data_IF_707090440029
#
_entry.id   IF_707090440029
#
_cell.length_a   1.000
_cell.length_b   1.000
_cell.length_c   1.000
_cell.angle_alpha   90.00
_cell.angle_beta   90.00
_cell.angle_gamma   90.00
#
_symmetry.space_group_name_H-M   'P 1'
#
loop_
_entity.id
_entity.type
_entity.pdbx_description
1 polymer ?
#
# COMPACT_ATOMS: atom_id res chain seq x y z
N UNK A 1 16.11 -6.41 2.54
CA UNK A 1 14.70 -5.66 3.30
C UNK A 1 13.46 -5.61 1.91
N UNK A 2 12.69 -5.72 2.02
CA UNK A 2 11.78 -5.28 1.06
C UNK A 2 10.53 -4.25 2.02
N UNK A 3 10.26 -3.22 1.56
CA UNK A 3 9.75 -1.61 1.98
C UNK A 3 8.57 -1.33 0.71
N UNK A 4 7.45 -1.31 1.26
CA UNK A 4 6.48 -0.46 0.22
C UNK A 4 5.81 0.67 0.33
N UNK A 5 6.21 1.37 0.20
CA UNK A 5 5.58 2.92 0.23
C UNK A 5 4.33 3.40 -0.68
N UNK A 6 2.95 3.57 0.29
CA UNK A 6 1.79 3.29 -0.85
C UNK A 6 1.41 5.20 -0.52
N UNK A 7 0.88 5.40 -1.20
CA UNK A 7 0.14 6.85 -1.32
C UNK A 7 -1.12 6.74 -1.83
N UNK A 8 -2.22 8.28 -1.41
CA UNK A 8 -3.01 8.08 -2.10
C UNK A 8 -3.26 8.19 -2.97
N UNK A 9 -4.56 7.45 -3.62
CA UNK A 9 -5.00 7.70 -5.58
C UNK A 9 -5.09 9.59 -5.81
N UNK A 10 -5.62 10.09 -5.02
CA UNK A 10 -5.21 11.53 -5.27
C UNK A 10 -4.19 12.43 -4.86
N UNK A 11 -2.81 11.88 -4.88
CA UNK A 11 -1.73 12.52 -4.60
C UNK A 11 -0.78 12.33 -6.33
N UNK A 12 -0.42 13.05 -6.54
CA UNK A 12 0.71 13.58 -7.75
C UNK A 12 1.86 13.61 -7.31
N UNK A 13 2.59 13.16 -6.83
CA UNK A 13 3.80 13.23 -6.39
C UNK A 13 5.06 12.59 -7.45
N UNK A 14 5.69 13.92 -7.83
CA UNK A 14 6.48 14.12 -8.57
C UNK A 14 7.90 13.11 -8.24
N UNK A 15 8.79 13.12 -9.22
CA UNK A 15 9.79 12.01 -8.98
C UNK A 15 10.76 12.10 -7.85
N UNK A 16 11.04 13.20 -7.98
CA UNK A 16 12.42 14.16 -6.73
C UNK A 16 11.43 13.66 -5.08
N UNK A 17 10.43 14.46 -5.36
CA UNK A 17 9.19 14.48 -4.11
C UNK A 17 9.65 13.02 -3.52
N UNK A 18 9.18 12.37 -4.38
CA UNK A 18 9.10 10.82 -4.12
C UNK A 18 10.26 10.17 -3.40
N UNK A 19 11.38 10.92 -4.22
CA UNK A 19 12.54 10.39 -3.73
C UNK A 19 13.27 10.88 -2.34
N UNK A 20 12.60 11.90 -2.40
CA UNK A 20 13.56 12.57 -0.70
C UNK A 20 11.92 12.16 0.15
N UNK A 21 11.45 11.59 0.15
CA UNK A 21 10.02 11.01 0.79
C UNK A 21 10.83 9.73 1.14
N UNK A 22 11.32 8.96 0.42
CA UNK A 22 11.75 7.99 0.46
C UNK A 22 13.07 7.65 0.88
N UNK A 23 13.97 8.67 0.59
CA UNK A 23 15.02 8.91 1.46
C UNK A 23 14.96 9.40 3.19
N UNK A 24 14.61 10.42 2.94
CA UNK A 24 13.81 10.55 4.65
C UNK A 24 13.44 9.39 5.40
N UNK A 25 12.15 8.74 4.83
CA UNK A 25 11.75 8.16 5.83
C UNK A 25 13.19 6.47 6.01
N UNK A 26 13.96 5.95 5.20
CA UNK A 26 14.87 5.02 4.89
C UNK A 26 15.99 5.35 6.04
N UNK A 27 16.02 6.66 6.53
CA UNK A 27 16.93 7.71 7.57
C UNK A 27 16.50 7.26 8.90
N UNK A 28 15.23 7.78 8.91
CA UNK A 28 14.26 7.63 10.18
C UNK A 28 14.03 6.66 10.32
N UNK A 29 13.88 5.73 9.66
CA UNK A 29 13.94 3.87 10.18
C UNK A 29 14.98 3.22 10.49
N UNK A 30 15.96 4.12 10.31
CA UNK A 30 17.69 3.46 10.72
C UNK A 30 18.73 3.11 9.34
N UNK A 31 18.09 3.28 8.02
CA UNK A 31 18.74 2.62 6.90
C UNK A 31 19.18 3.69 6.43
N UNK A 32 20.02 4.80 7.06
CA UNK A 32 20.43 5.99 6.01
C UNK A 32 21.77 5.22 5.27
N UNK A 33 22.73 4.66 5.83
CA UNK A 33 23.85 4.55 5.61
C UNK A 33 23.91 3.11 4.49
N UNK A 34 22.27 2.54 4.70
CA UNK A 34 22.23 1.06 3.66
C UNK A 34 22.10 1.57 2.20
N UNK A 35 22.95 0.64 1.49
CA UNK A 35 22.64 0.82 -0.67
C UNK A 35 21.23 0.56 -0.56
N UNK A 36 20.36 1.38 -1.42
CA UNK A 36 19.08 0.80 -1.43
C UNK A 36 18.95 0.87 -3.30
N UNK A 37 17.80 0.28 -3.28
CA UNK A 37 16.54 0.43 -4.71
C UNK A 37 15.47 1.23 -4.60
N UNK A 38 15.07 2.49 -5.52
CA UNK A 38 13.50 2.95 -5.19
C UNK A 38 13.00 2.00 -6.30
N UNK A 39 11.91 1.77 -6.42
CA UNK A 39 11.32 1.63 -7.79
C UNK A 39 9.63 2.31 -7.80
N UNK A 40 9.55 2.97 -8.83
CA UNK A 40 7.98 3.00 -8.67
C UNK A 40 7.41 2.58 -9.90
N UNK A 41 6.17 1.40 -9.41
CA UNK A 41 5.07 0.99 -10.52
C UNK A 41 4.50 2.31 -10.84
N UNK A 42 3.67 2.14 -12.03
CA UNK A 42 2.61 2.60 -12.56
C UNK A 42 1.21 1.71 -12.88
N UNK A 43 1.74 1.21 -12.82
CA UNK A 43 0.51 -0.47 -12.67
C UNK A 43 -0.90 -0.17 -11.74
N UNK A 44 -0.30 0.43 -10.96
CA UNK A 44 -1.50 0.19 -10.21
C UNK A 44 -2.66 2.15 -10.19
N UNK A 45 -3.55 2.26 -9.17
CA UNK A 45 -4.30 3.16 -9.24
C UNK A 45 -3.83 4.43 -8.31
N UNK A 46 -3.62 3.66 -7.40
CA UNK A 46 -2.34 4.35 -6.26
C UNK A 46 -1.11 4.26 -6.37
N UNK A 47 -0.67 5.96 -6.44
CA UNK A 47 1.23 6.08 -6.84
C UNK A 47 2.08 5.17 -5.73
N UNK A 48 2.94 4.09 -5.63
CA UNK A 48 3.31 3.02 -5.40
C UNK A 48 5.21 3.56 -5.55
N UNK A 49 5.88 2.79 -4.28
CA UNK A 49 7.13 2.77 -4.33
C UNK A 49 7.46 1.40 -4.01
N UNK A 50 8.50 0.62 -4.42
CA UNK A 50 9.12 -0.64 -3.28
C UNK A 50 10.28 -0.11 -3.21
N UNK A 51 10.76 -0.12 -2.04
CA UNK A 51 12.19 -0.04 -1.78
C UNK A 51 12.66 -1.33 -1.31
N UNK A 52 14.50 -1.80 -1.82
CA UNK A 52 15.06 -2.67 -1.45
C UNK A 52 16.09 -2.29 -1.04
N UNK A 53 16.59 -2.99 0.40
CA UNK A 53 17.73 -2.45 0.78
C UNK A 53 18.57 -3.70 1.97
N UNK A 54 19.46 -3.45 1.94
CA UNK A 54 19.81 -4.49 3.44
C UNK A 54 20.05 -3.98 4.89
N UNK A 55 19.72 -5.18 5.22
CA UNK A 55 19.68 -4.89 6.50
C UNK A 55 21.21 -5.46 7.11
N UNK A 56 21.90 -5.46 6.73
CA UNK A 56 23.61 -5.73 6.85
C UNK A 56 24.57 -4.08 7.11
N UNK A 57 25.22 -4.00 8.31
CA UNK A 57 26.19 -2.71 8.40
C UNK A 57 27.12 -2.84 7.86
N UNK A 58 27.82 -1.95 7.60
CA UNK A 58 29.59 -1.95 6.67
C UNK A 58 30.21 -2.91 8.35
N UNK A 59 29.96 -2.61 9.39
CA UNK A 59 30.31 -3.12 10.00
C UNK A 59 30.27 -4.63 10.63
N UNK A 60 29.41 -5.75 9.40
CA UNK A 60 28.68 -6.95 9.79
C UNK A 60 27.54 -7.39 10.60
N UNK A 61 26.63 -6.17 11.29
CA UNK A 61 26.12 -6.20 12.27
C UNK A 61 24.28 -5.98 11.60
N UNK A 62 23.68 -6.40 12.14
CA UNK A 62 22.23 -6.54 11.48
C UNK A 62 21.60 -5.26 12.31
N UNK A 63 20.93 -4.52 11.10
CA UNK A 63 19.86 -4.15 11.78
C UNK A 63 18.46 -4.34 12.31
N UNK A 64 18.15 -4.46 13.55
CA UNK A 64 17.15 -5.02 13.67
C UNK A 64 15.68 -4.26 12.97
N UNK A 65 14.34 -5.91 12.87
CA UNK A 65 14.03 -5.96 12.16
C UNK A 65 12.55 -5.68 12.94
N UNK A 66 12.58 -6.37 14.09
CA UNK A 66 11.65 -7.17 14.71
C UNK A 66 10.88 -5.82 14.94
N UNK A 67 9.61 -5.80 15.38
CA UNK A 67 8.10 -4.70 14.90
C UNK A 67 9.17 -3.37 14.40
N UNK A 68 9.45 -3.35 13.43
CA UNK A 68 9.78 -2.05 12.67
C UNK A 68 8.57 -1.19 12.21
N UNK A 69 7.72 -2.13 11.32
CA UNK A 69 6.59 -1.80 11.30
C UNK A 69 5.72 -1.01 12.19
N UNK A 70 5.93 -1.74 13.48
CA UNK A 70 4.82 -0.52 14.17
C UNK A 70 5.85 0.91 15.41
N UNK A 71 7.12 0.05 15.50
CA UNK A 71 7.95 1.32 16.21
C UNK A 71 8.56 2.02 15.59
N UNK A 72 9.40 2.01 14.16
CA UNK A 72 9.20 3.12 13.50
C UNK A 72 8.33 4.16 12.15
N UNK A 73 8.11 3.14 11.64
CA UNK A 73 7.54 2.87 9.80
C UNK A 73 6.36 3.79 10.34
N UNK A 74 5.55 3.06 11.36
CA UNK A 74 3.94 3.93 11.95
C UNK A 74 4.43 5.46 11.89
N UNK A 75 5.34 5.51 13.19
CA UNK A 75 5.39 7.42 13.62
C UNK A 75 6.02 7.76 12.40
N UNK A 76 6.86 7.58 11.65
CA UNK A 76 7.57 7.92 10.43
C UNK A 76 6.51 8.45 9.21
N UNK A 77 5.66 7.57 9.37
CA UNK A 77 4.77 7.75 8.27
C UNK A 77 3.71 8.64 8.39
N UNK A 78 3.63 9.20 10.26
CA UNK A 78 2.67 9.88 10.65
C UNK A 78 3.49 11.22 10.21
N UNK A 79 4.69 11.58 10.63
CA UNK A 79 5.43 12.75 10.56
C UNK A 79 5.42 12.88 9.40
N UNK A 80 6.28 11.89 7.99
CA UNK A 80 6.22 12.36 6.94
C UNK A 80 4.70 12.91 5.86
N UNK A 81 3.51 12.27 6.34
CA UNK A 81 2.33 12.52 6.22
C UNK A 81 1.99 14.19 6.62
N UNK A 82 2.31 14.68 7.41
CA UNK A 82 1.99 16.37 7.85
C UNK A 82 3.38 17.10 7.12
N UNK A 83 4.50 16.27 7.26
CA UNK A 83 5.77 17.73 6.90
C UNK A 83 5.39 17.67 4.86
N UNK A 84 4.97 16.58 4.28
CA UNK A 84 4.91 16.70 2.83
C UNK A 84 3.89 17.46 2.47
N UNK A 85 2.65 17.45 3.48
CA UNK A 85 1.28 17.77 3.73
C UNK A 85 0.54 16.48 2.82
N UNK A 86 0.68 15.64 2.69
CA UNK A 86 -0.33 14.16 2.78
C UNK A 86 -0.89 13.69 3.28
N UNK A 87 -1.63 12.59 2.88
CA UNK A 87 -3.16 12.64 2.95
C UNK A 87 -2.96 11.25 4.06
N UNK A 88 -3.54 11.80 4.93
CA UNK A 88 -3.56 10.94 6.55
C UNK A 88 -4.23 9.94 6.28
N UNK A 89 -3.50 8.51 6.35
CA UNK A 89 -3.91 7.13 6.08
C UNK A 89 -4.80 6.83 7.12
N UNK A 90 -4.15 7.04 8.90
CA UNK A 90 -5.00 6.71 9.80
C UNK A 90 -6.56 7.01 9.87
N UNK A 91 -7.02 5.99 10.85
CA UNK A 91 -8.92 6.16 11.20
C UNK A 91 -9.68 6.58 9.58
N UNK A 92 -9.02 6.07 8.64
CA UNK A 92 -9.69 5.37 7.32
C UNK A 92 -10.10 4.60 7.56
N UNK A 93 -11.37 4.04 7.76
CA UNK A 93 -12.18 2.89 7.72
C UNK A 93 -11.91 2.90 5.98
N UNK A 94 -11.83 1.88 5.40
CA UNK A 94 -12.37 1.10 4.11
C UNK A 94 -13.77 1.66 4.63
N UNK A 95 -14.41 3.18 3.83
CA UNK A 95 -15.95 2.86 3.44
C UNK A 95 -16.47 1.89 2.95
N UNK A 96 -17.20 1.46 3.23
CA UNK A 96 -17.76 0.13 2.33
C UNK A 96 -18.62 1.18 1.74
N UNK A 97 -17.91 1.63 0.41
CA UNK A 97 -18.83 3.09 -0.43
C UNK A 97 -19.76 1.89 -0.70
N UNK A 98 -21.22 2.20 -0.59
CA UNK A 98 -21.87 1.99 -1.68
C UNK A 98 -22.19 1.98 -3.33
N UNK A 99 -21.17 1.00 -3.63
CA UNK A 99 -20.77 1.48 -5.06
C UNK A 99 -22.27 1.08 -5.90
N UNK A 100 -22.39 2.67 -6.49
CA UNK A 100 -23.52 1.87 -7.82
C UNK A 100 -23.08 0.83 -8.69
N UNK A 101 -24.02 -0.31 -9.09
CA UNK A 101 -24.17 -0.92 -9.90
C UNK A 101 -23.76 -0.65 -10.99
N UNK A 102 -22.04 -0.79 -12.26
CA UNK A 102 -22.20 -0.28 -13.27
C UNK A 102 -22.71 -0.79 -14.24
N UNK A 103 -23.12 0.18 -15.04
CA UNK A 103 -24.40 -0.52 -15.99
C UNK A 103 -23.74 -1.36 -16.77
N UNK A 104 -24.43 -2.23 -17.62
CA UNK A 104 -24.27 -3.76 -18.50
C UNK A 104 -23.32 -2.87 -19.42
N UNK A 105 -22.21 -3.02 -19.92
CA UNK A 105 -21.24 -2.92 -21.07
C UNK A 105 -20.10 -1.92 -20.92
N UNK A 106 -20.08 -1.06 -19.50
CA UNK A 106 -19.26 -0.22 -19.41
C UNK A 106 -18.13 -0.83 -18.46
N UNK A 107 -16.99 -1.51 -18.67
CA UNK A 107 -15.73 -2.21 -18.28
C UNK A 107 -14.59 -1.41 -18.71
N UNK A 108 -13.89 -0.80 -17.87
CA UNK A 108 -12.20 -0.40 -18.43
C UNK A 108 -11.51 -1.10 -17.59
N UNK A 109 -9.81 -1.55 -18.25
CA UNK A 109 -9.26 -2.40 -17.60
C UNK A 109 -8.63 -2.28 -16.38
N UNK A 110 -8.69 -1.02 -15.33
CA UNK A 110 -8.43 -1.10 -14.15
C UNK A 110 -9.72 -1.65 -12.93
N UNK A 111 -11.17 -0.81 -13.82
CA UNK A 111 -11.99 -1.46 -13.02
C UNK A 111 -12.73 -2.77 -13.35
N UNK A 112 -12.44 -3.14 -13.95
CA UNK A 112 -13.49 -4.75 -14.17
C UNK A 112 -12.98 -5.84 -13.49
N UNK A 113 -11.84 -5.87 -13.10
CA UNK A 113 -11.54 -7.19 -12.01
C UNK A 113 -12.14 -6.50 -10.58
N UNK A 114 -11.25 -5.51 -10.42
CA UNK A 114 -11.84 -5.00 -8.87
C UNK A 114 -13.38 -4.93 -8.75
N UNK A 115 -14.38 -4.43 -10.11
CA UNK A 115 -15.56 -4.71 -9.97
C UNK A 115 -16.32 -6.10 -9.63
N UNK A 116 -15.57 -7.45 -10.39
CA UNK A 116 -16.16 -8.40 -10.49
C UNK A 116 -15.81 -9.01 -8.92
N UNK A 117 -14.33 -8.66 -8.70
CA UNK A 117 -14.01 -8.95 -7.40
C UNK A 117 -15.14 -8.45 -6.37
N UNK A 118 -15.50 -7.21 -6.40
CA UNK A 118 -16.57 -6.89 -5.27
C UNK A 118 -17.74 -7.54 -5.93
N UNK A 119 -18.52 -7.70 -6.67
CA UNK A 119 -19.80 -8.62 -7.20
C UNK A 119 -19.96 -9.64 -6.32
N UNK A 120 -18.43 -10.87 -5.94
CA UNK A 120 -18.43 -11.96 -6.05
C UNK A 120 -18.32 -11.86 -4.60
N UNK A 121 -17.88 -10.69 -4.16
CA UNK A 121 -17.81 -10.47 -2.39
C UNK A 121 -19.12 -10.33 -1.90
N UNK A 122 -20.41 -9.41 -2.76
CA UNK A 122 -21.45 -9.20 -2.14
C UNK A 122 -22.10 -10.16 -2.30
N UNK A 123 -22.22 -10.95 -3.24
CA UNK A 123 -23.38 -11.93 -3.48
C UNK A 123 -22.38 -13.07 -2.35
N UNK A 124 -21.07 -13.41 -2.13
CA UNK A 124 -20.86 -14.24 -1.11
C UNK A 124 -21.49 -14.27 0.35
N UNK A 125 -21.41 -12.88 0.54
CA UNK A 125 -22.35 -12.23 1.81
C UNK A 125 -23.51 -12.66 2.51
N UNK A 126 -24.42 -12.20 1.32
CA UNK A 126 -25.71 -12.16 1.02
C UNK A 126 -26.35 -13.79 0.34
N UNK A 127 -25.59 -14.97 -0.07
CA UNK A 127 -26.26 -16.10 -0.39
C UNK A 127 -26.37 -16.93 0.49
N UNK A 128 -27.49 -17.78 1.14
CA UNK A 128 -27.21 -18.57 2.02
C UNK A 128 -26.70 -20.19 1.72
N UNK A 129 -25.77 -20.48 1.79
CA UNK A 129 -24.49 -21.94 1.62
C UNK A 129 -25.94 -22.61 2.08
N UNK A 130 -26.03 -24.15 1.43
CA UNK A 130 -26.19 -25.36 2.24
C UNK A 130 -25.11 -26.02 2.83
N UNK A 131 -23.84 -26.06 2.24
CA UNK A 131 -22.64 -26.64 2.73
C UNK A 131 -21.17 -25.58 2.35
N UNK A 132 -20.45 -25.72 3.23
CA UNK A 132 -18.96 -25.46 3.06
C UNK A 132 -18.40 -26.52 1.84
N UNK A 133 -18.59 -27.04 1.26
CA UNK A 133 -18.33 -27.67 -0.38
C UNK A 133 -19.30 -26.44 -1.18
N UNK A 134 -19.94 -26.05 -0.89
CA UNK A 134 -21.13 -25.00 -2.18
C UNK A 134 -19.80 -23.89 -2.08
N UNK A 135 -19.70 -23.18 -0.79
CA UNK A 135 -19.28 -21.77 -0.73
C UNK A 135 -17.74 -22.01 -1.50
N UNK A 136 -17.18 -23.39 -1.33
CA UNK A 136 -16.20 -23.27 -2.02
C UNK A 136 -15.80 -23.13 -3.79
N UNK A 137 -17.06 -23.42 -4.08
CA UNK A 137 -16.55 -23.35 -6.07
C UNK A 137 -17.33 -22.28 -6.27
N UNK A 138 -17.03 -20.87 -5.15
CA UNK A 138 -17.21 -19.92 -5.65
C UNK A 138 -15.57 -19.04 -5.84
#
# INVERSE_FOLDING_TARGET
VHIALAFDKSEHIDQFTLREISEKYLAAIGFADQPYLIYQHFDAEHPHVHIVTTNLTEDKKRIDLHDIGKLKSEPIRKELEKEYNLVVAEGRTTATKQHERLPVGQYSKAGTKAHISEVVRDVSKTFAYSSLAECQKL
#
